data_IF_128670975052
#
_entry.id   IF_128670975052
#
_cell.length_a   1.000
_cell.length_b   1.000
_cell.length_c   1.000
_cell.angle_alpha   90.00
_cell.angle_beta   90.00
_cell.angle_gamma   90.00
#
_symmetry.space_group_name_H-M   'P 1'
#
loop_
_entity.id
_entity.type
_entity.pdbx_description
1 polymer ?
#
# COMPACT_ATOMS: atom_id res chain seq x y z
N UNK A 1 -6.51 -31.63 19.62
CA UNK A 1 -8.32 -31.20 19.63
C UNK A 1 -8.08 -30.77 17.73
N UNK A 2 -9.41 -31.76 17.17
CA UNK A 2 -9.42 -31.26 15.91
C UNK A 2 -10.10 -29.82 15.65
N UNK A 3 -9.42 -29.23 14.79
CA UNK A 3 -9.75 -27.55 15.10
C UNK A 3 -11.49 -27.58 14.24
N UNK A 4 -11.98 -25.94 14.67
CA UNK A 4 -13.09 -25.70 13.95
C UNK A 4 -12.99 -25.05 13.14
N UNK A 5 -11.79 -24.27 12.87
CA UNK A 5 -11.76 -23.69 12.24
C UNK A 5 -11.31 -24.39 10.58
N UNK A 6 -11.66 -23.24 9.79
CA UNK A 6 -11.77 -23.70 7.98
C UNK A 6 -10.04 -24.31 7.94
N UNK A 7 -10.18 -25.09 6.60
CA UNK A 7 -9.00 -25.39 7.30
C UNK A 7 -7.82 -25.09 5.69
N UNK A 8 -8.43 -23.50 5.23
CA UNK A 8 -7.85 -22.63 4.94
C UNK A 8 -6.74 -21.96 5.57
N UNK A 9 -7.09 -21.36 6.67
CA UNK A 9 -6.80 -21.12 7.90
C UNK A 9 -5.68 -21.52 8.43
N UNK A 10 -5.27 -22.83 8.43
CA UNK A 10 -3.83 -23.42 9.02
C UNK A 10 -3.06 -23.22 8.37
N UNK A 11 -2.96 -23.10 7.28
CA UNK A 11 -1.34 -22.72 6.75
C UNK A 11 -1.18 -21.42 6.41
N UNK A 12 -2.14 -20.55 7.11
CA UNK A 12 -2.08 -19.01 6.97
C UNK A 12 -1.13 -18.49 7.97
N UNK A 13 0.16 -17.98 7.84
CA UNK A 13 0.62 -17.14 9.16
C UNK A 13 0.23 -15.98 9.18
N UNK A 14 0.00 -15.57 10.91
CA UNK A 14 -0.53 -14.31 11.43
C UNK A 14 0.59 -13.33 10.86
N UNK A 15 -0.69 -12.30 9.92
CA UNK A 15 0.37 -10.90 10.07
C UNK A 15 0.46 -10.81 11.17
N UNK A 16 2.24 -10.09 11.02
CA UNK A 16 3.07 -9.60 12.03
C UNK A 16 3.18 -7.79 11.97
N UNK A 17 2.61 -6.70 12.86
CA UNK A 17 2.33 -5.73 12.48
C UNK A 17 4.21 -5.06 12.49
N UNK A 18 4.07 -4.23 12.35
CA UNK A 18 5.38 -3.37 12.68
C UNK A 18 5.49 -2.98 14.17
N UNK A 19 6.61 -2.73 14.89
CA UNK A 19 6.51 -2.68 16.46
C UNK A 19 5.99 -1.44 16.99
N UNK A 20 5.36 -0.98 17.99
CA UNK A 20 5.21 0.24 18.32
C UNK A 20 6.31 0.87 18.76
N UNK A 21 6.14 1.96 18.95
CA UNK A 21 7.29 2.97 19.40
C UNK A 21 6.94 2.93 20.80
N UNK A 22 6.10 2.75 21.70
CA UNK A 22 6.14 2.13 23.22
C UNK A 22 6.70 1.28 23.22
N UNK A 23 6.68 0.42 22.82
CA UNK A 23 7.01 -1.37 23.11
C UNK A 23 9.04 -1.25 23.01
N UNK A 24 9.03 -0.47 21.90
CA UNK A 24 10.32 -0.72 21.83
C UNK A 24 11.19 0.80 22.59
N UNK A 25 10.53 1.85 23.36
CA UNK A 25 10.76 2.23 24.47
C UNK A 25 10.80 1.46 25.73
N UNK A 26 10.09 1.12 26.40
CA UNK A 26 10.22 -0.12 26.98
C UNK A 26 11.11 -0.96 27.16
N UNK A 27 11.01 -1.92 26.07
CA UNK A 27 11.70 -2.77 25.83
C UNK A 27 13.41 -2.50 25.78
N UNK A 28 13.52 -1.49 25.40
CA UNK A 28 15.03 -0.89 25.70
C UNK A 28 15.69 0.17 26.44
N UNK A 29 14.75 0.07 27.11
CA UNK A 29 14.65 1.68 27.96
C UNK A 29 15.46 3.23 27.56
N UNK A 30 14.87 3.32 26.24
CA UNK A 30 15.37 4.50 25.57
C UNK A 30 13.93 5.45 26.00
N UNK A 31 14.22 7.02 25.26
CA UNK A 31 13.57 7.78 26.06
C UNK A 31 13.10 8.38 24.41
N UNK A 32 13.43 8.03 23.44
CA UNK A 32 12.45 8.75 22.23
C UNK A 32 13.26 7.59 21.06
N UNK A 33 12.12 7.26 20.22
CA UNK A 33 12.31 6.40 19.13
C UNK A 33 11.42 7.28 17.73
N UNK A 34 11.62 6.78 16.78
CA UNK A 34 11.35 7.23 15.41
C UNK A 34 11.20 6.05 14.85
N UNK A 35 9.50 6.16 14.07
CA UNK A 35 9.16 4.54 13.59
C UNK A 35 8.83 4.82 12.21
N UNK A 36 9.68 4.37 11.12
CA UNK A 36 9.83 4.57 9.57
C UNK A 36 9.70 3.23 8.92
N UNK A 37 8.40 2.23 9.59
CA UNK A 37 8.19 1.16 9.17
C UNK A 37 6.93 0.75 8.78
N UNK A 38 5.62 2.12 8.51
CA UNK A 38 4.88 2.03 7.99
C UNK A 38 3.84 2.37 7.20
N UNK A 39 5.26 3.35 6.48
CA UNK A 39 4.65 4.41 5.23
C UNK A 39 3.85 5.37 5.52
N UNK A 40 3.46 5.45 7.00
CA UNK A 40 2.92 6.66 7.48
C UNK A 40 3.08 8.05 6.96
N UNK A 41 2.48 9.11 6.77
CA UNK A 41 3.17 10.86 6.65
C UNK A 41 3.46 11.39 7.88
N UNK A 42 4.86 11.82 7.62
CA UNK A 42 5.61 12.13 8.69
C UNK A 42 5.06 13.64 9.14
N UNK A 43 4.28 14.65 8.18
CA UNK A 43 3.92 15.80 8.52
C UNK A 43 2.37 15.20 9.58
N UNK A 44 1.80 14.03 9.38
CA UNK A 44 0.68 13.82 10.56
C UNK A 44 -0.28 14.02 9.20
N UNK A 45 -1.62 14.52 10.48
CA UNK A 45 -3.13 14.06 9.22
C UNK A 45 -3.69 15.22 8.77
N UNK A 46 -3.42 15.42 7.76
CA UNK A 46 -4.19 17.01 7.07
C UNK A 46 -5.19 17.85 7.91
N UNK A 47 -4.23 18.67 7.96
CA UNK A 47 -5.13 20.12 9.04
C UNK A 47 -7.18 20.19 9.02
N UNK A 48 -7.11 20.03 7.55
CA UNK A 48 -9.24 20.38 7.07
C UNK A 48 -9.29 19.04 7.33
N UNK A 49 -8.68 17.54 7.56
CA UNK A 49 -9.63 16.75 7.98
C UNK A 49 -9.80 16.52 9.72
N UNK A 50 -8.55 16.71 9.74
CA UNK A 50 -8.79 17.19 11.49
C UNK A 50 -9.90 17.88 12.48
N UNK A 51 -9.68 18.54 11.73
CA UNK A 51 -10.85 20.15 11.75
C UNK A 51 -12.35 19.11 11.36
N UNK A 52 -12.63 18.57 10.30
CA UNK A 52 -13.63 18.14 9.94
C UNK A 52 -13.87 16.77 10.61
N UNK A 53 -13.32 15.89 11.32
CA UNK A 53 -13.29 15.05 12.47
C UNK A 53 -13.77 16.07 13.41
N UNK A 54 -13.18 16.79 14.50
CA UNK A 54 -13.52 17.98 15.70
C UNK A 54 -15.22 18.10 15.73
N UNK A 55 -15.19 18.65 14.40
CA UNK A 55 -16.55 18.82 14.20
C UNK A 55 -17.59 17.88 14.28
N UNK A 56 -17.42 16.72 13.44
CA UNK A 56 -17.87 15.22 13.33
C UNK A 56 -18.28 14.64 14.59
N UNK A 57 -17.45 15.00 15.85
CA UNK A 57 -17.53 14.14 16.84
C UNK A 57 -18.62 13.86 17.58
N UNK A 58 -19.42 14.97 17.54
CA UNK A 58 -20.55 14.61 18.26
C UNK A 58 -21.54 13.64 18.04
N UNK A 59 -21.44 13.75 16.63
CA UNK A 59 -22.62 12.86 15.98
C UNK A 59 -21.69 11.00 15.47
N UNK A 60 -21.25 11.34 16.42
CA UNK A 60 -20.60 9.27 16.38
C UNK A 60 -21.86 8.60 17.05
N UNK A 61 -23.00 8.66 17.51
CA UNK A 61 -23.61 7.76 18.03
C UNK A 61 -25.05 7.49 17.22
N UNK A 62 -25.04 8.48 15.75
CA UNK A 62 -25.40 7.93 14.36
C UNK A 62 -24.89 6.77 13.46
N UNK A 63 -26.17 6.17 13.05
CA UNK A 63 -24.58 4.96 12.14
C UNK A 63 -24.19 6.45 10.64
N UNK A 64 -23.18 5.82 10.13
CA UNK A 64 -22.82 6.92 9.16
C UNK A 64 -23.81 6.56 7.31
N UNK A 65 -23.69 7.09 6.91
CA UNK A 65 -23.98 6.99 5.32
C UNK A 65 -23.51 5.17 5.27
N UNK A 66 -24.37 4.35 4.08
CA UNK A 66 -23.80 3.20 3.78
C UNK A 66 -23.51 3.37 2.51
N UNK A 67 -23.89 4.23 1.79
CA UNK A 67 -23.49 4.54 0.56
C UNK A 67 -22.67 5.74 0.36
N UNK A 68 -21.92 6.42 1.51
CA UNK A 68 -20.63 7.31 1.21
C UNK A 68 -21.03 8.41 0.16
N UNK A 69 -21.83 8.36 -0.14
CA UNK A 69 -22.61 9.30 -1.24
C UNK A 69 -21.73 10.33 -1.10
N UNK A 70 -21.64 11.34 -0.21
CA UNK A 70 -20.73 12.64 -0.65
C UNK A 70 -19.43 12.43 -0.69
N UNK A 71 -18.82 11.38 -0.09
CA UNK A 71 -17.34 11.12 -0.32
C UNK A 71 -17.13 10.44 -2.21
N UNK A 72 -18.26 9.54 -2.15
CA UNK A 72 -18.01 9.29 -3.48
C UNK A 72 -17.77 9.94 -4.77
N UNK A 73 -18.86 10.94 -4.59
CA UNK A 73 -19.03 12.41 -5.32
C UNK A 73 -18.11 13.29 -4.97
N UNK A 74 -17.44 13.67 -3.85
CA UNK A 74 -16.04 14.39 -4.39
C UNK A 74 -14.94 13.77 -5.14
N UNK A 75 -14.71 12.27 -4.70
CA UNK A 75 -13.96 11.71 -5.60
C UNK A 75 -13.82 11.48 -7.30
N UNK A 76 -15.58 11.47 -7.60
CA UNK A 76 -15.90 11.77 -8.91
C UNK A 76 -15.70 13.28 -9.43
N UNK A 77 -16.00 13.99 -8.80
CA UNK A 77 -15.31 15.73 -8.91
C UNK A 77 -13.85 16.20 -9.16
N UNK A 78 -12.69 15.20 -8.69
CA UNK A 78 -11.61 14.91 -8.68
C UNK A 78 -11.24 14.56 -9.75
N UNK A 79 -11.68 13.55 -10.10
CA UNK A 79 -10.75 12.23 -10.51
C UNK A 79 -11.75 12.65 -12.49
N UNK A 80 -12.82 13.37 -12.63
CA UNK A 80 -13.89 13.23 -13.63
C UNK A 80 -13.92 11.93 -14.08
N UNK A 81 -14.66 10.93 -13.20
CA UNK A 81 -15.13 9.74 -13.32
C UNK A 81 -16.68 9.77 -12.75
N UNK A 82 -17.71 8.74 -13.20
CA UNK A 82 -18.74 8.74 -13.02
C UNK A 82 -18.71 7.86 -11.20
N UNK A 83 -20.11 8.47 -10.58
CA UNK A 83 -19.80 8.38 -9.51
C UNK A 83 -20.14 6.67 -9.21
N UNK A 84 -20.50 6.04 -10.32
CA UNK A 84 -21.25 4.30 -9.65
C UNK A 84 -19.76 3.65 -10.31
N UNK A 85 -19.01 4.58 -10.93
CA UNK A 85 -17.56 3.77 -10.98
C UNK A 85 -16.73 4.20 -9.81
N UNK A 86 -17.24 4.76 -8.53
CA UNK A 86 -16.53 4.13 -7.06
C UNK A 86 -17.06 3.48 -5.97
N UNK A 87 -15.99 2.82 -5.79
CA UNK A 87 -16.52 2.25 -4.19
C UNK A 87 -15.67 2.41 -2.69
N UNK A 88 -16.53 2.93 -2.20
CA UNK A 88 -15.61 3.68 -0.76
C UNK A 88 -15.35 2.36 0.28
N UNK A 89 -13.84 1.76 1.19
CA UNK A 89 -13.98 0.92 2.12
C UNK A 89 -13.55 1.40 2.82
N UNK A 90 -13.28 0.07 3.83
CA UNK A 90 -12.29 0.32 5.19
C UNK A 90 -11.17 0.12 4.78
N UNK A 91 -10.62 1.24 4.10
CA UNK A 91 -9.11 1.02 4.04
C UNK A 91 -8.98 0.22 2.91
N UNK A 92 -7.55 0.32 2.29
CA UNK A 92 -6.50 -0.66 1.02
C UNK A 92 -7.15 -2.16 1.32
N UNK A 93 -6.43 -2.54 2.35
CA UNK A 93 -6.89 -3.55 2.93
C UNK A 93 -8.34 -4.61 2.67
N UNK A 94 -9.52 -3.41 3.07
CA UNK A 94 -10.66 -4.65 3.41
C UNK A 94 -11.19 -4.59 1.86
N UNK A 95 -10.67 -3.62 0.56
CA UNK A 95 -11.23 -3.71 -0.38
C UNK A 95 -10.64 -5.00 -0.83
N UNK A 96 -9.27 -4.79 -0.55
CA UNK A 96 -8.21 -6.18 -0.98
C UNK A 96 -9.03 -7.65 -0.98
N UNK A 97 -9.30 -7.39 0.51
CA UNK A 97 -9.98 -8.79 0.78
C UNK A 97 -11.55 -9.06 0.57
N UNK A 98 -12.23 -8.12 0.21
CA UNK A 98 -13.51 -8.04 -0.20
C UNK A 98 -13.51 -8.20 -1.92
N UNK A 99 -12.26 -7.70 -2.84
CA UNK A 99 -12.48 -8.26 -4.35
C UNK A 99 -12.13 -9.67 -4.12
N UNK A 100 -10.69 -10.52 -3.23
CA UNK A 100 -10.63 -11.84 -3.13
C UNK A 100 -12.05 -12.78 -2.90
N UNK A 101 -12.93 -11.87 -2.02
CA UNK A 101 -14.13 -12.62 -1.58
C UNK A 101 -15.01 -12.90 -2.54
N UNK A 102 -14.68 -11.85 -3.26
CA UNK A 102 -16.39 -11.70 -4.87
C UNK A 102 -15.76 -12.65 -5.97
N UNK A 103 -14.43 -12.77 -6.15
CA UNK A 103 -13.75 -13.63 -6.94
C UNK A 103 -13.45 -14.50 -7.27
N UNK A 104 -12.79 -14.56 -6.11
CA UNK A 104 -11.99 -16.08 -5.63
C UNK A 104 -12.62 -17.08 -5.17
N UNK A 105 -12.79 -18.62 -6.13
CA UNK A 105 -13.29 -20.14 -5.03
C UNK A 105 -12.24 -20.94 -4.88
N UNK A 106 -12.30 -21.84 -4.02
CA UNK A 106 -11.59 -22.92 -3.90
C UNK A 106 -10.75 -23.32 -4.98
N UNK A 107 -9.57 -23.70 -5.50
CA UNK A 107 -9.23 -23.74 -6.76
C UNK A 107 -8.69 -22.61 -7.71
N UNK A 108 -9.48 -21.85 -7.97
CA UNK A 108 -9.05 -20.45 -9.06
C UNK A 108 -7.85 -19.85 -8.42
N UNK A 109 -6.98 -18.91 -9.62
CA UNK A 109 -5.70 -18.57 -9.50
C UNK A 109 -5.57 -17.42 -9.09
N UNK A 110 -4.99 -16.69 -8.90
CA UNK A 110 -4.16 -15.18 -8.65
C UNK A 110 -2.73 -15.25 -8.82
N UNK A 111 -2.23 -14.18 -10.16
CA UNK A 111 -0.71 -14.35 -9.99
C UNK A 111 -0.43 -12.65 -9.72
N UNK A 112 0.91 -13.21 -8.64
CA UNK A 112 1.29 -11.83 -7.85
C UNK A 112 2.61 -11.88 -7.89
N UNK A 113 3.70 -10.59 -8.25
CA UNK A 113 4.74 -10.45 -8.08
C UNK A 113 5.22 -10.92 -6.92
N UNK A 114 6.98 -11.34 -6.70
CA UNK A 114 7.32 -11.72 -5.53
C UNK A 114 8.83 -10.75 -5.78
N UNK A 115 8.98 -10.30 -4.29
CA UNK A 115 8.16 -9.69 -3.30
C UNK A 115 6.74 -8.41 -3.61
N UNK A 116 6.19 -8.77 -3.26
CA UNK A 116 5.00 -7.71 -3.30
C UNK A 116 4.43 -7.53 -1.95
N UNK A 117 3.04 -7.09 -2.04
CA UNK A 117 2.56 -6.69 -0.73
C UNK A 117 1.56 -8.15 -0.22
N UNK A 118 2.12 -8.57 1.42
CA UNK A 118 1.18 -9.57 1.02
C UNK A 118 0.04 -10.21 1.49
N UNK A 119 -0.75 -9.08 1.70
CA UNK A 119 -1.99 -8.92 1.56
C UNK A 119 -2.77 -9.83 0.31
N UNK A 120 -2.68 -9.63 -0.81
CA UNK A 120 -2.75 -9.81 -2.15
C UNK A 120 -2.78 -11.78 -1.72
N UNK A 121 -1.77 -12.26 -1.19
CA UNK A 121 -1.66 -13.43 -1.04
C UNK A 121 -1.99 -14.19 -0.09
N UNK A 122 -2.41 -13.49 1.53
CA UNK A 122 -3.38 -14.14 2.10
C UNK A 122 -4.53 -13.58 1.68
N UNK A 123 -5.13 -12.64 0.68
CA UNK A 123 -6.53 -12.75 0.86
C UNK A 123 -7.08 -13.99 -0.15
N UNK A 124 -6.36 -13.60 -1.54
CA UNK A 124 -6.46 -15.22 -1.95
C UNK A 124 -6.85 -16.85 -1.22
N UNK A 125 -5.29 -16.72 -0.59
CA UNK A 125 -5.53 -18.20 0.33
C UNK A 125 -6.39 -18.15 1.19
N UNK A 126 -7.08 -17.20 1.70
CA UNK A 126 -8.22 -17.02 2.76
C UNK A 126 -9.84 -17.39 2.02
N UNK A 127 -9.31 -17.83 0.65
CA UNK A 127 -10.44 -17.55 -0.19
C UNK A 127 -10.59 -19.47 -0.79
N UNK A 128 -9.36 -20.14 -0.25
CA UNK A 128 -9.13 -21.08 -0.94
C UNK A 128 -8.34 -21.37 -1.97
N UNK A 129 -8.13 -20.22 -2.72
CA UNK A 129 -7.24 -19.90 -3.84
C UNK A 129 -5.85 -20.08 -4.26
N UNK A 130 -5.41 -20.16 -5.23
CA UNK A 130 -4.19 -20.70 -5.52
C UNK A 130 -3.11 -19.44 -6.12
N UNK A 131 -2.24 -18.91 -4.99
CA UNK A 131 -1.23 -17.63 -5.67
C UNK A 131 0.20 -18.97 -6.19
N UNK A 132 -0.42 -17.47 -7.46
CA UNK A 132 1.10 -18.10 -8.73
C UNK A 132 1.83 -16.49 -8.45
N UNK A 133 3.10 -17.23 -7.86
CA UNK A 133 4.59 -16.06 -7.51
C UNK A 133 4.93 -16.07 -8.96
N UNK A 134 5.44 -14.69 -9.16
CA UNK A 134 6.08 -14.17 -10.29
C UNK A 134 7.13 -13.75 -9.49
N UNK A 135 8.81 -14.09 -9.61
CA UNK A 135 9.81 -13.25 -9.08
C UNK A 135 10.04 -12.02 -9.61
N UNK A 136 10.62 -11.41 -9.23
CA UNK A 136 10.83 -9.72 -9.69
C UNK A 136 12.49 -10.29 -10.20
N UNK A 137 12.84 -9.11 -11.12
CA UNK A 137 14.43 -9.82 -11.54
C UNK A 137 15.04 -8.62 -11.86
N UNK A 138 16.66 -9.11 -11.63
CA UNK A 138 17.26 -8.11 -12.02
C UNK A 138 17.75 -7.20 -10.02
N UNK A 139 18.38 -6.44 -10.06
CA UNK A 139 19.13 -5.89 -8.81
C UNK A 139 18.06 -4.96 -8.21
N UNK A 140 17.02 -4.05 -9.10
CA UNK A 140 16.23 -3.03 -8.90
C UNK A 140 14.74 -3.99 -8.60
N UNK A 141 14.98 -5.34 -8.53
CA UNK A 141 13.18 -5.58 -8.44
C UNK A 141 12.50 -4.64 -9.51
N UNK A 142 12.88 -5.05 -11.07
CA UNK A 142 11.70 -4.70 -12.37
C UNK A 142 10.97 -6.18 -12.46
N UNK A 143 9.91 -5.82 -12.47
CA UNK A 143 8.25 -6.48 -12.81
C UNK A 143 8.96 -7.69 -13.98
N UNK A 144 8.91 -9.04 -14.04
CA UNK A 144 8.58 -9.41 -15.04
C UNK A 144 7.17 -10.19 -15.71
N UNK A 145 6.83 -8.99 -16.33
CA UNK A 145 5.91 -9.04 -17.21
C UNK A 145 5.39 -9.99 -18.15
N UNK A 146 6.56 -10.40 -18.43
CA UNK A 146 6.21 -11.70 -19.62
C UNK A 146 6.49 -12.49 -18.69
N UNK A 147 6.75 -12.93 -17.77
CA UNK A 147 6.48 -14.05 -16.62
C UNK A 147 5.09 -14.48 -16.11
N UNK A 148 4.55 -12.96 -15.81
CA UNK A 148 3.43 -12.64 -15.32
C UNK A 148 2.52 -13.48 -16.36
N UNK A 149 2.77 -12.69 -17.56
CA UNK A 149 1.90 -13.29 -18.72
C UNK A 149 1.86 -14.78 -18.80
N UNK A 150 2.82 -15.65 -18.78
CA UNK A 150 2.82 -16.91 -18.71
C UNK A 150 2.43 -17.60 -17.39
N UNK A 151 2.26 -17.03 -16.49
CA UNK A 151 1.95 -17.44 -15.06
C UNK A 151 0.34 -17.94 -15.26
N UNK A 152 -0.28 -17.13 -16.01
CA UNK A 152 -1.91 -17.30 -16.15
C UNK A 152 -2.38 -18.45 -16.87
N UNK A 153 -3.22 -18.76 -16.13
CA UNK A 153 -4.13 -20.29 -16.97
C UNK A 153 -5.42 -19.60 -16.80
N UNK A 154 -6.37 -20.90 -17.38
CA UNK A 154 -7.94 -20.86 -17.55
C UNK A 154 -8.25 -20.72 -16.17
N UNK A 155 -7.34 -21.10 -14.23
CA UNK A 155 -8.10 -20.73 -13.93
C UNK A 155 -7.73 -19.35 -13.09
N UNK A 156 -6.93 -18.51 -13.51
CA UNK A 156 -6.41 -17.43 -13.10
C UNK A 156 -7.57 -16.37 -12.88
N UNK A 157 -8.12 -16.01 -12.43
CA UNK A 157 -9.06 -15.16 -11.88
C UNK A 157 -8.52 -13.45 -11.72
N UNK A 158 -7.50 -12.90 -10.67
CA UNK A 158 -6.50 -12.03 -10.85
C UNK A 158 -5.54 -11.88 -11.04
N UNK A 159 -4.86 -10.68 -11.70
CA UNK A 159 -3.71 -10.17 -11.38
C UNK A 159 -3.41 -9.04 -10.94
N UNK A 160 -2.86 -9.33 -9.72
CA UNK A 160 -2.46 -7.84 -8.67
C UNK A 160 -0.72 -7.53 -9.37
N UNK A 161 -1.34 -6.09 -9.42
CA UNK A 161 -0.17 -5.15 -9.54
C UNK A 161 0.03 -3.86 -8.63
N UNK A 162 1.17 -3.86 -7.79
CA UNK A 162 1.46 -2.80 -6.74
C UNK A 162 1.94 -1.88 -6.86
N UNK A 163 1.66 -0.78 -8.26
CA UNK A 163 2.38 0.06 -8.94
C UNK A 163 2.03 1.59 -7.63
N UNK A 164 3.18 2.37 -7.36
CA UNK A 164 4.22 1.47 -7.09
C UNK A 164 4.54 0.56 -6.40
N UNK A 165 5.55 -0.27 -6.17
CA UNK A 165 5.39 -2.02 -4.98
C UNK A 165 5.79 -1.29 -4.37
N UNK A 166 5.53 -2.81 -3.27
CA UNK A 166 5.30 -2.67 -2.08
C UNK A 166 6.23 -3.93 -1.87
N UNK A 167 7.31 -4.38 -1.15
CA UNK A 167 8.14 -3.56 -0.43
C UNK A 167 9.46 -2.27 -1.48
N UNK A 168 9.25 -3.40 -2.27
CA UNK A 168 10.69 -2.48 -3.34
C UNK A 168 10.75 -0.91 -3.55
N UNK A 169 9.59 -0.60 -4.12
CA UNK A 169 9.25 1.00 -4.70
C UNK A 169 9.66 1.31 -5.81
N UNK A 170 9.62 0.18 -6.57
CA UNK A 170 9.55 -0.41 -7.86
C UNK A 170 8.55 0.07 -8.82
N UNK A 171 8.99 0.99 -9.87
CA UNK A 171 7.12 1.36 -10.90
C UNK A 171 7.21 1.01 -12.10
N UNK A 172 5.97 0.08 -12.39
CA UNK A 172 5.98 0.32 -14.13
C UNK A 172 5.50 1.45 -14.75
N UNK A 173 6.33 1.63 -16.36
CA UNK A 173 6.39 2.59 -16.54
C UNK A 173 5.09 2.64 -17.84
N UNK A 174 4.43 4.08 -17.75
CA UNK A 174 3.20 3.67 -19.01
C UNK A 174 2.98 3.13 -20.18
N UNK A 175 4.04 3.13 -21.26
CA UNK A 175 4.10 1.89 -22.14
C UNK A 175 4.35 0.48 -21.88
N UNK A 176 5.25 -0.03 -20.99
CA UNK A 176 4.99 -1.35 -20.14
C UNK A 176 3.56 -1.45 -20.01
N UNK A 177 3.33 -0.95 -18.98
CA UNK A 177 2.22 -1.37 -18.45
C UNK A 177 0.78 -1.29 -19.80
N UNK A 178 0.66 -0.13 -20.52
CA UNK A 178 -0.10 -0.29 -21.64
C UNK A 178 0.32 -1.84 -22.52
N UNK A 179 1.44 -2.31 -23.13
CA UNK A 179 1.85 -3.16 -23.40
C UNK A 179 1.09 -4.20 -23.05
N UNK A 180 1.51 -4.42 -21.36
CA UNK A 180 1.02 -5.72 -21.15
C UNK A 180 -0.49 -5.99 -20.61
N UNK A 181 -0.85 -4.90 -20.61
CA UNK A 181 -2.50 -4.96 -20.36
C UNK A 181 -3.38 -5.43 -22.05
N UNK A 182 -3.07 -5.11 -22.93
CA UNK A 182 -3.17 -5.68 -24.17
C UNK A 182 -2.63 -6.73 -24.36
N UNK A 183 -1.93 -7.48 -23.43
CA UNK A 183 -1.79 -8.89 -24.08
C UNK A 183 -2.58 -9.87 -22.53
N UNK A 184 -3.33 -9.43 -21.92
CA UNK A 184 -4.19 -9.67 -20.54
C UNK A 184 -5.47 -10.43 -21.46
N UNK A 185 -5.67 -11.35 -21.17
CA UNK A 185 -6.86 -12.41 -21.24
C UNK A 185 -8.16 -11.11 -20.66
N UNK A 186 -9.29 -11.40 -21.59
CA UNK A 186 -10.47 -10.41 -21.34
C UNK A 186 -10.96 -10.99 -19.58
N UNK A 187 -11.13 -11.87 -19.77
CA UNK A 187 -11.87 -12.64 -18.42
C UNK A 187 -11.57 -12.66 -17.01
N UNK A 188 -10.50 -12.08 -16.91
CA UNK A 188 -9.42 -12.25 -15.93
C UNK A 188 -9.15 -10.33 -15.05
N UNK A 189 -9.36 -10.49 -13.98
CA UNK A 189 -9.58 -9.19 -13.18
C UNK A 189 -7.92 -8.83 -12.94
N UNK A 190 -7.51 -7.25 -13.68
CA UNK A 190 -6.60 -6.64 -13.14
C UNK A 190 -6.81 -5.70 -11.89
N UNK A 191 -5.94 -6.12 -10.66
CA UNK A 191 -6.35 -5.03 -9.85
C UNK A 191 -4.54 -4.41 -10.54
N UNK A 192 -4.69 -3.38 -9.70
CA UNK A 192 -4.04 -2.20 -9.75
C UNK A 192 -3.66 -1.30 -8.43
N UNK A 193 -2.96 -1.87 -7.59
CA UNK A 193 -2.81 -1.24 -6.24
C UNK A 193 -1.84 0.20 -6.35
N UNK A 194 -2.41 1.69 -6.25
CA UNK A 194 -2.07 2.92 -6.53
C UNK A 194 -1.70 3.42 -5.10
N UNK A 195 -2.06 2.94 -3.78
CA UNK A 195 -1.48 3.19 -2.77
C UNK A 195 -0.67 4.46 -2.62
N UNK A 196 0.45 4.37 -3.68
CA UNK A 196 1.45 5.52 -3.01
C UNK A 196 1.01 6.83 -4.51
N UNK A 197 0.15 6.27 -5.34
CA UNK A 197 -0.12 7.09 -6.60
C UNK A 197 0.06 8.69 -6.66
N UNK A 198 -0.13 9.46 -5.35
CA UNK A 198 0.24 10.90 -5.61
C UNK A 198 2.19 10.74 -5.37
N UNK A 199 2.45 10.28 -4.96
CA UNK A 199 4.08 9.86 -5.07
C UNK A 199 4.75 9.40 -6.48
N UNK A 200 4.13 8.95 -6.58
CA UNK A 200 4.69 8.01 -7.99
C UNK A 200 4.47 8.99 -9.01
N UNK A 201 4.02 10.03 -9.32
CA UNK A 201 3.29 11.01 -10.18
C UNK A 201 4.53 12.12 -10.00
N UNK A 202 5.29 12.49 -9.36
CA UNK A 202 6.67 13.01 -9.50
C UNK A 202 7.27 12.52 -10.29
N UNK A 203 7.37 11.51 -10.02
CA UNK A 203 8.44 10.68 -11.70
C UNK A 203 8.37 10.97 -12.65
N UNK A 204 7.25 11.44 -13.40
CA UNK A 204 7.03 12.06 -14.77
C UNK A 204 6.97 10.85 -15.44
N UNK A 205 7.05 10.15 -15.40
CA UNK A 205 6.69 8.78 -16.35
C UNK A 205 5.74 7.75 -15.44
N UNK A 206 4.94 7.41 -14.79
CA UNK A 206 3.92 7.16 -14.19
C UNK A 206 2.64 6.67 -14.69
N UNK A 207 2.01 5.73 -14.76
CA UNK A 207 0.85 5.49 -16.28
C UNK A 207 -0.62 5.88 -14.66
N UNK A 208 -1.29 6.42 -15.27
CA UNK A 208 -2.68 6.87 -14.37
C UNK A 208 -3.80 5.05 -14.77
N UNK A 209 -3.90 4.62 -13.33
CA UNK A 209 -4.81 3.52 -13.53
C UNK A 209 -6.23 3.54 -13.88
N UNK A 210 -6.54 4.98 -14.43
CA UNK A 210 -7.74 5.24 -14.41
C UNK A 210 -7.99 5.22 -15.97
N UNK A 211 -6.74 5.80 -16.65
CA UNK A 211 -6.40 5.44 -18.00
C UNK A 211 -6.62 4.12 -18.64
N UNK A 212 -6.25 3.22 -17.93
CA UNK A 212 -6.35 1.61 -17.89
C UNK A 212 -7.42 1.02 -17.91
N UNK A 213 -8.31 1.82 -16.82
CA UNK A 213 -9.57 1.22 -16.69
C UNK A 213 -10.72 1.53 -17.58
N UNK A 214 -10.37 3.42 -18.38
CA UNK A 214 -11.32 3.20 -19.68
C UNK A 214 -10.96 2.39 -21.03
N UNK A 215 -9.59 2.26 -20.88
CA UNK A 215 -9.46 1.05 -21.99
C UNK A 215 -9.82 -0.50 -21.95
N UNK A 216 -9.79 -1.19 -20.32
CA UNK A 216 -10.28 -2.27 -19.92
C UNK A 216 -11.01 -2.21 -18.67
N UNK A 217 -12.25 -2.85 -18.88
CA UNK A 217 -13.37 -2.33 -18.19
C UNK A 217 -13.30 -3.85 -16.70
N UNK A 218 -12.61 -4.81 -16.94
CA UNK A 218 -12.44 -5.84 -15.69
C UNK A 218 -11.00 -5.45 -15.18
N UNK A 219 -10.74 -3.98 -15.22
CA UNK A 219 -9.73 -3.22 -13.99
C UNK A 219 -10.44 -3.09 -12.66
N UNK A 220 -9.38 -2.82 -11.51
CA UNK A 220 -9.92 -2.61 -10.32
C UNK A 220 -8.31 -1.32 -10.17
N UNK A 221 -8.71 -0.30 -9.37
CA UNK A 221 -7.40 1.04 -9.37
C UNK A 221 -7.61 0.97 -7.75
N UNK A 222 -7.08 0.50 -6.98
CA UNK A 222 -6.99 1.21 -5.67
C UNK A 222 -6.00 2.35 -5.14
N UNK A 223 -6.56 3.50 -4.64
CA UNK A 223 -6.14 4.03 -4.25
C UNK A 223 -6.73 4.46 -1.97
N UNK A 224 -5.86 5.10 -1.51
CA UNK A 224 -6.16 5.36 -0.20
C UNK A 224 -6.07 6.76 0.23
N UNK A 225 -6.28 7.07 1.19
CA UNK A 225 -6.25 8.34 2.16
C UNK A 225 -5.10 7.94 3.30
N UNK A 226 -4.72 7.17 3.47
CA UNK A 226 -3.59 6.24 4.56
C UNK A 226 -2.58 7.04 4.35
N UNK A 227 -1.44 7.59 3.02
CA UNK A 227 -0.59 7.62 2.91
C UNK A 227 -0.50 9.27 2.90
N UNK A 228 -1.14 9.72 1.32
CA UNK A 228 -0.44 11.38 1.26
C UNK A 228 -1.27 12.30 2.40
N UNK A 229 -2.52 12.47 2.14
CA UNK A 229 -3.55 12.37 3.40
C UNK A 229 -3.43 12.39 4.87
N UNK A 230 -2.47 11.26 5.44
CA UNK A 230 -1.73 11.53 6.66
C UNK A 230 -3.13 10.81 7.86
N UNK A 231 -4.54 10.02 6.95
CA UNK A 231 -5.46 9.56 7.66
C UNK A 231 -5.64 8.37 8.30
N UNK A 232 -4.34 7.29 8.24
CA UNK A 232 -4.34 5.99 8.10
C UNK A 232 -4.87 5.37 9.60
N UNK A 233 -4.93 6.34 10.72
CA UNK A 233 -5.82 5.95 11.92
C UNK A 233 -7.36 5.35 11.35
N UNK A 234 -8.05 6.68 10.59
CA UNK A 234 -9.43 6.72 10.42
C UNK A 234 -9.84 5.36 9.45
N UNK A 235 -8.69 4.63 8.87
CA UNK A 235 -9.31 3.39 8.08
C UNK A 235 -10.16 4.13 6.49
N UNK A 236 -9.48 4.15 5.69
CA UNK A 236 -10.72 4.95 4.88
C UNK A 236 -9.84 4.60 3.14
N UNK A 237 -10.29 3.96 2.42
CA UNK A 237 -9.60 3.90 1.09
C UNK A 237 -10.72 3.45 -0.01
N UNK A 238 -10.26 3.97 -1.53
CA UNK A 238 -11.70 3.73 -2.31
C UNK A 238 -10.91 2.48 -3.75
N UNK A 239 -11.91 1.98 -4.37
CA UNK A 239 -11.47 2.01 -5.83
C UNK A 239 -12.28 2.50 -7.38
N UNK A 240 -11.08 2.42 -8.00
CA UNK A 240 -12.27 2.47 -9.40
C UNK A 240 -12.35 1.42 -10.04
N UNK A 241 -13.58 0.78 -10.78
CA UNK A 241 -13.80 -0.25 -11.49
C UNK A 241 -15.36 0.22 -12.45
N UNK A 242 -15.74 -0.48 -13.49
CA UNK A 242 -16.65 -0.40 -14.34
C UNK A 242 -17.80 -1.00 -13.30
N UNK A 243 -18.87 -0.33 -13.37
CA UNK A 243 -20.02 -0.67 -12.15
C UNK A 243 -20.66 -1.69 -12.02
N UNK A 244 -20.72 -2.80 -13.02
CA UNK A 244 -21.12 -3.94 -12.90
C UNK A 244 -20.30 -5.00 -12.27
N UNK A 245 -18.63 -4.71 -12.44
CA UNK A 245 -17.52 -5.31 -11.20
C UNK A 245 -17.85 -5.18 -9.92
N UNK A 246 -18.06 -3.48 -9.44
CA UNK A 246 -18.48 -2.94 -8.50
C UNK A 246 -19.94 -3.37 -7.60
N UNK A 247 -20.72 -3.46 -8.59
CA UNK A 247 -22.21 -4.68 -8.27
C UNK A 247 -21.93 -5.44 -7.32
N UNK A 248 -20.69 -6.73 -8.49
CA UNK A 248 -20.92 -7.96 -7.17
C UNK A 248 -19.63 -7.88 -6.15
N UNK A 249 -19.14 -7.13 -5.95
CA UNK A 249 -18.38 -6.58 -4.91
C UNK A 249 -19.45 -6.05 -3.92
N UNK A 250 -20.41 -5.37 -4.07
CA UNK A 250 -21.23 -4.76 -3.10
C UNK A 250 -21.87 -5.75 -2.60
N UNK A 251 -22.27 -7.42 -3.12
CA UNK A 251 -23.18 -8.17 -2.71
C UNK A 251 -22.20 -8.58 -1.48
N UNK A 252 -21.00 -8.77 -1.44
CA UNK A 252 -19.87 -9.34 -0.50
C UNK A 252 -19.54 -8.34 0.86
N UNK A 253 -20.29 -6.92 0.26
CA UNK A 253 -19.86 -5.68 1.78
C UNK A 253 -20.67 -5.85 2.76
N UNK A 254 -20.20 -5.10 3.81
CA UNK A 254 -21.12 -4.97 4.84
C UNK A 254 -21.66 -3.69 5.00
N UNK A 255 -22.67 -3.16 5.86
CA UNK A 255 -23.94 -2.35 5.65
C UNK A 255 -23.08 -0.71 5.63
N UNK A 256 -22.28 -0.76 6.48
CA UNK A 256 -21.86 0.80 7.36
C UNK A 256 -20.32 0.21 7.72
N UNK A 257 -19.71 0.01 6.43
CA UNK A 257 -18.21 -0.32 6.70
C UNK A 257 -17.10 1.19 6.97
N UNK A 258 -17.85 2.04 6.38
CA UNK A 258 -16.57 3.23 6.51
C UNK A 258 -17.45 4.15 7.67
N UNK A 259 -16.38 4.57 8.74
CA UNK A 259 -17.09 5.31 9.61
C UNK A 259 -17.43 6.81 9.24
N UNK A 260 -18.44 7.07 10.17
CA UNK A 260 -18.55 8.39 10.05
C UNK A 260 -17.45 9.67 10.14
N UNK A 261 -16.73 9.34 10.82
CA UNK A 261 -15.49 10.51 11.17
C UNK A 261 -14.25 10.29 9.74
N UNK A 262 -14.45 9.19 9.15
CA UNK A 262 -13.27 9.11 8.03
C UNK A 262 -14.27 9.36 6.97
N UNK A 263 -15.56 9.18 6.69
CA UNK A 263 -15.66 9.79 5.26
C UNK A 263 -15.72 11.60 5.41
N UNK A 264 -16.16 12.18 6.81
CA UNK A 264 -16.18 13.52 6.68
C UNK A 264 -14.45 13.79 6.37
N UNK A 265 -13.85 13.31 7.28
CA UNK A 265 -12.20 13.20 7.07
C UNK A 265 -11.65 13.54 5.65
N UNK A 266 -11.85 12.18 4.95
CA UNK A 266 -11.73 11.84 3.86
C UNK A 266 -12.01 13.23 2.52
N UNK A 267 -13.00 13.39 2.89
CA UNK A 267 -13.76 14.76 2.09
C UNK A 267 -12.86 15.56 2.00
N UNK A 268 -12.16 16.40 3.01
CA UNK A 268 -12.07 17.38 4.11
C UNK A 268 -10.46 17.74 3.34
N UNK A 269 -9.68 15.95 3.23
CA UNK A 269 -8.06 15.92 3.06
C UNK A 269 -8.59 15.99 1.54
N UNK A 270 -9.39 15.41 0.80
CA UNK A 270 -9.51 15.66 -1.02
C UNK A 270 -9.11 16.85 -1.27
N UNK A 271 -9.63 17.77 -0.54
CA UNK A 271 -9.41 19.37 -0.64
C UNK A 271 -8.32 20.10 -0.51
N UNK A 272 -7.28 19.18 0.64
CA UNK A 272 -6.16 19.73 1.74
C UNK A 272 -5.05 19.77 0.22
N UNK A 273 -5.12 20.65 -0.62
CA UNK A 273 -3.89 20.40 -1.68
C UNK A 273 -2.68 20.92 -1.02
N UNK A 274 -2.41 21.79 -0.57
CA UNK A 274 -1.44 22.38 -0.18
C UNK A 274 -0.53 21.44 0.96
N UNK A 275 -1.43 20.43 1.94
CA UNK A 275 -1.01 19.72 2.75
C UNK A 275 -0.49 18.06 1.72
N UNK A 276 -1.08 18.05 0.63
CA UNK A 276 -1.14 16.66 -0.20
C UNK A 276 0.59 17.53 -0.78
N UNK A 277 0.35 18.70 -1.31
CA UNK A 277 1.60 19.39 -2.17
C UNK A 277 2.82 19.36 -1.23
N UNK A 278 3.38 19.61 0.46
CA UNK A 278 3.73 19.42 1.44
C UNK A 278 4.27 18.41 1.58
N UNK A 279 3.48 17.30 1.98
CA UNK A 279 3.56 15.99 2.09
C UNK A 279 4.49 15.38 1.37
N UNK A 280 4.52 15.40 -0.25
CA UNK A 280 5.29 15.42 -1.64
C UNK A 280 6.23 15.95 -1.15
N UNK A 281 6.35 17.06 -1.06
CA UNK A 281 7.88 17.65 -0.95
C UNK A 281 9.11 17.65 0.01
N UNK A 282 8.40 17.30 1.12
CA UNK A 282 8.88 16.56 2.61
C UNK A 282 9.35 15.08 2.24
N UNK A 283 8.26 14.25 1.47
CA UNK A 283 8.91 12.66 1.02
C UNK A 283 9.81 12.75 -0.14
N UNK A 284 10.11 13.79 -0.71
CA UNK A 284 11.26 13.77 -1.63
C UNK A 284 12.25 14.20 -1.09
N UNK A 285 12.64 15.37 -0.34
CA UNK A 285 13.94 15.60 0.46
C UNK A 285 14.50 14.35 1.15
N UNK A 286 13.66 14.01 1.97
CA UNK A 286 14.01 12.70 3.09
C UNK A 286 14.69 11.64 2.13
N UNK A 287 13.64 11.40 1.24
CA UNK A 287 14.38 10.14 0.63
C UNK A 287 15.83 10.55 -0.37
N UNK A 288 15.60 12.07 -0.19
CA UNK A 288 17.27 12.82 -1.25
C UNK A 288 18.12 12.48 -0.33
N UNK A 289 18.08 12.74 0.79
CA UNK A 289 18.96 12.85 2.18
C UNK A 289 19.55 11.04 2.26
N UNK A 290 18.26 10.42 2.14
CA UNK A 290 18.67 8.97 2.29
C UNK A 290 19.22 8.41 1.60
N UNK A 291 19.13 8.65 0.46
CA UNK A 291 19.40 8.18 -1.30
C UNK A 291 21.21 8.57 -1.19
N UNK A 292 21.61 10.21 -1.00
CA UNK A 292 22.71 11.00 -0.73
C UNK A 292 23.08 10.12 0.14
N UNK A 293 23.44 9.50 1.58
CA UNK A 293 23.51 8.70 2.24
C UNK A 293 23.82 7.10 1.87
N UNK A 294 23.58 6.48 1.12
CA UNK A 294 23.72 5.43 0.64
C UNK A 294 24.47 5.42 -0.19
N UNK A 295 24.48 6.47 -1.38
CA UNK A 295 25.20 6.52 -2.52
C UNK A 295 26.93 6.60 -2.20
N UNK A 296 26.59 7.67 -0.93
CA UNK A 296 28.25 8.41 -0.39
C UNK A 296 28.59 7.07 0.33
N UNK A 297 28.11 5.98 0.70
CA UNK A 297 28.61 4.79 1.59
C UNK A 297 28.68 3.37 0.43
N UNK A 298 28.43 3.57 -0.78
CA UNK A 298 28.14 2.86 -1.73
C UNK A 298 27.12 1.35 -1.29
N UNK A 299 25.83 1.74 -0.54
CA UNK A 299 25.02 1.10 -0.59
C UNK A 299 23.93 0.63 -1.95
N UNK A 300 23.82 -0.46 -2.16
CA UNK A 300 22.36 -0.12 -3.29
C UNK A 300 21.26 -0.25 -2.93
N UNK A 301 20.14 0.67 -3.24
CA UNK A 301 18.63 0.88 -3.05
C UNK A 301 17.81 0.98 -4.48
N UNK A 302 16.80 0.58 -4.47
CA UNK A 302 15.76 0.99 -6.00
C UNK A 302 15.20 2.04 -5.67
N UNK A 303 15.47 3.07 -6.66
CA UNK A 303 14.89 3.73 -6.71
C UNK A 303 13.35 3.75 -6.45
N UNK A 304 12.99 5.08 -5.66
CA UNK A 304 11.89 5.14 -5.01
C UNK A 304 10.46 5.78 -5.38
N UNK A 305 9.43 4.49 -5.96
CA UNK A 305 8.39 5.38 -6.44
C UNK A 305 7.31 5.65 -5.16
N UNK A 306 7.39 5.00 -3.97
CA UNK A 306 6.85 5.75 -3.34
C UNK A 306 6.77 6.66 -1.94
N UNK A 307 6.69 6.46 -1.09
CA UNK A 307 7.18 7.03 0.48
C UNK A 307 7.83 6.10 1.39
N UNK A 308 8.79 5.47 0.46
CA UNK A 308 9.77 4.83 1.39
C UNK A 308 10.91 4.30 0.53
N UNK A 309 12.00 3.71 0.59
CA UNK A 309 13.08 3.43 0.32
C UNK A 309 13.34 1.87 0.35
N UNK A 310 13.60 1.14 -0.31
CA UNK A 310 14.34 -0.36 -0.16
C UNK A 310 15.68 -0.39 -0.87
N UNK A 311 16.64 -0.70 0.51
CA UNK A 311 18.11 -0.92 0.16
C UNK A 311 18.91 -2.21 0.86
N UNK A 312 19.36 -2.39 0.20
CA UNK A 312 20.38 -3.61 0.68
C UNK A 312 21.63 -3.32 1.53
N UNK A 313 21.30 -3.26 2.17
CA UNK A 313 23.16 -3.04 3.74
C UNK A 313 23.81 -4.40 3.52
N UNK A 314 23.64 -5.01 2.56
CA UNK A 314 25.16 -6.02 2.89
C UNK A 314 25.36 -6.72 3.67
N UNK A 315 24.16 -7.06 4.87
CA UNK A 315 24.40 -7.91 6.06
C UNK A 315 23.20 -8.04 6.41
N UNK A 316 22.87 -9.52 7.54
CA UNK A 316 21.48 -10.06 7.78
C UNK A 316 20.83 -9.31 8.59
N UNK A 317 19.43 -8.63 7.95
CA UNK A 317 18.56 -7.71 8.48
C UNK A 317 18.13 -7.78 9.78
N UNK A 318 17.77 -9.16 10.19
CA UNK A 318 17.67 -9.70 11.94
C UNK A 318 18.42 -9.29 12.85
N UNK A 319 19.73 -8.91 12.47
CA UNK A 319 20.52 -8.24 13.67
C UNK A 319 19.95 -7.07 13.18
N UNK A 320 20.63 -6.23 12.12
CA UNK A 320 20.35 -4.76 11.86
C UNK A 320 18.92 -4.34 12.67
N UNK A 321 17.69 -5.18 12.24
CA UNK A 321 16.58 -4.54 12.83
C UNK A 321 16.43 -4.44 14.35
N UNK A 322 17.29 -5.51 15.20
CA UNK A 322 17.16 -5.27 16.64
C UNK A 322 18.27 -3.67 17.02
N UNK A 323 19.30 -3.50 16.41
CA UNK A 323 20.66 -2.94 16.65
C UNK A 323 20.00 -1.46 16.58
N UNK A 324 19.26 -1.13 15.24
CA UNK A 324 18.56 0.00 14.99
C UNK A 324 17.26 0.52 16.22
N UNK A 325 16.38 -0.92 16.50
CA UNK A 325 15.80 -0.61 17.28
C UNK A 325 16.41 0.38 18.75
N UNK A 326 18.12 -0.47 19.36
CA UNK A 326 18.60 -0.52 20.45
C UNK A 326 18.92 1.80 20.22
N UNK A 327 18.95 2.01 18.74
CA UNK A 327 19.19 2.96 19.08
C UNK A 327 17.89 4.15 18.39
N UNK A 328 17.32 3.61 18.60
CA UNK A 328 15.64 4.24 18.57
C UNK A 328 14.71 4.15 17.60
N UNK A 329 15.51 3.54 16.21
CA UNK A 329 15.05 3.75 14.83
C UNK A 329 14.22 2.35 14.54
N UNK A 330 12.74 2.26 14.21
CA UNK A 330 12.02 1.26 13.68
C UNK A 330 11.54 1.47 12.21
N UNK A 331 12.21 0.51 11.99
CA UNK A 331 12.29 -0.11 9.93
C UNK A 331 11.58 -1.38 9.87
N UNK A 332 11.46 -1.46 8.40
CA UNK A 332 10.65 -2.14 8.29
C UNK A 332 11.76 -3.68 7.96
N UNK A 333 12.26 -4.52 8.39
CA UNK A 333 13.36 -5.93 7.20
C UNK A 333 12.61 -6.46 6.18
N UNK A 334 13.83 -6.54 5.58
CA UNK A 334 13.10 -7.92 4.47
C UNK A 334 13.79 -9.12 4.58
N UNK A 335 13.82 -9.68 5.72
CA UNK A 335 13.20 -11.12 5.84
C UNK A 335 12.10 -11.49 5.88
N UNK A 336 11.15 -10.17 6.14
CA UNK A 336 9.35 -10.50 5.89
C UNK A 336 8.93 -10.90 4.71
N UNK A 337 9.75 -10.90 3.85
CA UNK A 337 9.89 -10.91 2.44
C UNK A 337 10.88 -11.85 1.78
N UNK A 338 11.38 -12.84 2.99
CA UNK A 338 12.68 -13.48 2.11
C UNK A 338 13.97 -12.89 1.22
N UNK A 339 13.98 -11.40 2.03
CA UNK A 339 14.98 -10.79 1.84
C UNK A 339 16.20 -10.31 2.28
N UNK A 340 16.75 -11.09 2.99
CA UNK A 340 17.31 -11.47 4.09
C UNK A 340 18.37 -9.78 4.42
N UNK A 341 19.14 -9.44 3.86
CA UNK A 341 19.81 -7.92 2.59
C UNK A 341 19.27 -6.90 3.22
N UNK A 342 18.04 -6.92 2.98
CA UNK A 342 17.27 -5.62 2.74
C UNK A 342 16.76 -4.87 3.78
N UNK A 343 16.26 -3.83 3.81
CA UNK A 343 15.48 -2.88 4.50
C UNK A 343 14.50 -2.32 3.82
N UNK A 344 13.22 -2.30 4.08
CA UNK A 344 12.29 -0.73 3.39
C UNK A 344 12.14 0.08 4.78
N UNK A 345 12.31 1.16 4.34
CA UNK A 345 12.39 2.57 5.49
C UNK A 345 11.82 3.50 4.77
N UNK A 346 10.41 3.78 5.86
CA UNK A 346 9.58 5.07 5.02
C UNK A 346 10.37 6.36 5.31
N UNK A 347 9.74 7.39 4.53
CA UNK A 347 10.32 8.67 4.49
C UNK A 347 9.86 8.86 6.11
N UNK A 348 10.20 10.34 6.64
CA UNK A 348 10.63 10.74 8.24
C UNK A 348 10.64 12.18 7.71
N UNK A 349 10.09 13.52 8.96
CA UNK A 349 10.53 14.85 8.28
C UNK A 349 12.16 14.47 8.29
N UNK A 350 12.84 15.55 8.18
CA UNK A 350 13.96 15.85 8.04
C UNK A 350 14.72 15.30 9.27
N UNK A 351 13.88 15.54 10.69
CA UNK A 351 15.07 15.60 11.75
C UNK A 351 15.06 13.95 11.89
N UNK A 352 13.70 13.24 11.50
CA UNK A 352 13.76 12.02 12.06
C UNK A 352 14.82 10.90 10.53
N UNK A 353 15.14 11.28 9.54
CA UNK A 353 16.01 11.34 8.68
C UNK A 353 17.45 11.61 9.33
N UNK A 354 17.64 12.24 9.83
CA UNK A 354 18.90 12.49 10.43
C UNK A 354 19.03 11.52 11.88
N UNK A 355 18.09 11.33 12.60
CA UNK A 355 17.88 10.41 13.22
C UNK A 355 18.54 8.75 12.62
N UNK A 356 17.52 8.44 11.72
CA UNK A 356 17.83 7.21 10.51
C UNK A 356 19.41 7.12 10.24
N UNK A 357 19.92 8.44 9.69
CA UNK A 357 21.60 8.35 8.88
C UNK A 357 22.37 8.32 10.72
N UNK A 358 22.55 9.08 11.56
CA UNK A 358 23.12 8.51 12.73
C UNK A 358 22.54 7.13 13.53
N UNK A 359 21.72 6.39 13.08
CA UNK A 359 21.79 5.14 13.66
C UNK A 359 22.22 4.36 12.90
N UNK A 360 22.37 4.19 11.16
CA UNK A 360 22.88 3.58 10.06
C UNK A 360 24.16 3.51 10.14
N UNK A 361 24.60 4.98 10.54
CA UNK A 361 26.20 4.99 10.63
C UNK A 361 26.74 4.32 11.62
N UNK A 362 26.09 4.15 12.74
CA UNK A 362 26.41 3.70 13.99
C UNK A 362 26.16 2.31 13.66
N UNK A 363 25.68 1.52 12.57
CA UNK A 363 25.41 0.11 13.23
C UNK A 363 26.04 -0.83 11.57
N UNK A 364 26.51 0.12 10.46
CA UNK A 364 26.96 -0.12 9.17
C UNK A 364 28.73 0.15 8.91
N UNK A 365 28.56 1.36 9.77
CA UNK A 365 30.21 2.34 8.90
C UNK A 365 30.92 1.84 10.52
#
# INVERSE_FOLDING_TARGET
>A
MKTLARKELETLPVYVPGKPVEDVLREYGIERAVKLASNENPLGASPKAVEAVKQEAERIFIYPDPAVRSLREKISEKFDIGVDHIMVGNGGESLIQLVAQSFIEPGDEAVVPDPSFSLYEISVKHMGGVVKTVPMTGENYEYDLEGILKAITDKTKIVYLCNPNNPTGTIIHTEELKNFVQKLPEDLILFLDEAYFEFAMETGDYPDGLEILKERKNTIVLRTFAKVCGIAGLRVGYIFSDPSILEEITKSRGVFTVNRLAQVAAIAALEDQEHIQKSVALNKASLQQMMDFFDENDFHYVKPGGNFIWVNIKRDTKEAYVELQKEGVIIRPGFLWNCDEWLRISSGTMEETEILIEALEKILL
#
